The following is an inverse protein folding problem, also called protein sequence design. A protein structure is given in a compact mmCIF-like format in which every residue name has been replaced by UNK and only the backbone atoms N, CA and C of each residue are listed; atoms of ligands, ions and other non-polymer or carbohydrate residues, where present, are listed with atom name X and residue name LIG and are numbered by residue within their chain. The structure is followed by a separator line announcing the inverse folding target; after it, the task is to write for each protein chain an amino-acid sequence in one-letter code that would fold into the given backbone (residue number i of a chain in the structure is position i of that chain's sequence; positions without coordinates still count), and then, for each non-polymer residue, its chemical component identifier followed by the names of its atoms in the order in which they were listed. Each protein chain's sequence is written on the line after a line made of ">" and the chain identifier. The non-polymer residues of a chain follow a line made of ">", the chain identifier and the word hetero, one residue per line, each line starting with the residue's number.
data_IF_605170119269
#
_entry.id   IF_605170119269
#
_cell.length_a   1.000
_cell.length_b   1.000
_cell.length_c   1.000
_cell.angle_alpha   90.00
_cell.angle_beta   90.00
_cell.angle_gamma   90.00
#
_symmetry.space_group_name_H-M   'P 1'
#
loop_
_entity.id
_entity.type
_entity.pdbx_description
1 polymer ?
#
# COMPACT_ATOMS: atom_id res chain seq x y z
N UNK A 1 -11.22 9.11 -24.18
CA UNK A 1 -10.03 8.91 -23.71
C UNK A 1 -9.83 7.45 -23.46
N UNK A 2 -10.52 6.43 -23.37
CA UNK A 2 -10.63 4.81 -23.24
C UNK A 2 -9.97 4.11 -24.52
N UNK A 3 -10.24 4.67 -25.53
CA UNK A 3 -9.74 3.86 -26.94
C UNK A 3 -8.23 4.66 -26.77
N UNK A 4 -8.10 5.59 -26.89
CA UNK A 4 -6.65 6.01 -26.15
C UNK A 4 -5.59 5.58 -25.14
N UNK A 5 -6.42 4.90 -24.27
CA UNK A 5 -5.19 4.45 -23.48
C UNK A 5 -5.48 3.04 -23.80
N UNK A 6 -6.61 2.87 -24.24
CA UNK A 6 -6.22 1.15 -25.41
C UNK A 6 -5.40 0.93 -25.85
N UNK A 7 -5.12 1.91 -27.20
CA UNK A 7 -3.87 1.82 -28.03
C UNK A 7 -2.36 1.97 -27.24
N UNK A 8 -2.40 2.95 -26.34
CA UNK A 8 -1.24 2.94 -26.06
C UNK A 8 -0.97 1.33 -24.96
N UNK A 9 -1.91 1.21 -24.12
CA UNK A 9 -1.53 -0.13 -23.11
C UNK A 9 -1.26 -1.28 -24.32
N UNK A 10 -1.67 -1.49 -25.04
CA UNK A 10 -1.74 -2.40 -26.70
C UNK A 10 0.12 -2.07 -27.12
N UNK A 11 0.47 -0.95 -27.55
CA UNK A 11 1.72 -0.57 -27.99
C UNK A 11 2.68 -0.92 -27.54
N UNK A 12 2.54 -0.44 -25.81
CA UNK A 12 3.24 -1.28 -24.55
C UNK A 12 3.67 -2.59 -24.15
N UNK A 13 2.24 -3.45 -24.26
CA UNK A 13 2.83 -4.71 -23.66
C UNK A 13 2.21 -5.99 -24.86
N UNK A 14 1.60 -5.25 -25.81
CA UNK A 14 0.92 -6.24 -27.12
C UNK A 14 1.61 -7.17 -27.44
N UNK A 15 2.99 -6.51 -27.74
CA UNK A 15 3.94 -7.59 -28.28
C UNK A 15 4.68 -8.45 -27.78
N UNK A 16 5.12 -8.37 -26.16
CA UNK A 16 5.51 -8.64 -25.19
C UNK A 16 4.54 -10.01 -24.27
N UNK A 17 2.98 -9.69 -24.87
CA UNK A 17 2.10 -10.60 -24.47
C UNK A 17 2.16 -11.64 -25.30
N UNK A 18 2.11 -11.18 -26.56
CA UNK A 18 1.98 -12.34 -27.82
C UNK A 18 3.17 -13.55 -27.91
N UNK A 19 4.49 -12.96 -27.50
CA UNK A 19 5.82 -13.65 -26.97
C UNK A 19 5.69 -15.08 -26.47
N UNK A 20 5.34 -14.44 -25.03
CA UNK A 20 4.81 -14.97 -24.00
C UNK A 20 3.79 -16.06 -23.94
N UNK A 21 2.80 -15.69 -24.45
CA UNK A 21 1.42 -16.62 -23.96
C UNK A 21 0.99 -16.42 -25.39
N UNK A 22 1.49 -16.90 -26.52
CA UNK A 22 0.63 -16.94 -27.73
C UNK A 22 -0.28 -16.09 -27.91
N UNK A 23 -0.77 -15.07 -27.15
CA UNK A 23 -2.19 -14.26 -27.48
C UNK A 23 -2.26 -13.31 -28.87
N UNK A 24 -2.41 -13.62 -29.57
CA UNK A 24 -2.62 -12.17 -30.71
C UNK A 24 -2.96 -10.72 -30.34
N UNK A 25 -2.25 -9.66 -31.28
CA UNK A 25 -2.80 -8.53 -30.47
C UNK A 25 -4.25 -8.17 -31.06
N UNK A 26 -4.82 -8.76 -32.05
CA UNK A 26 -6.19 -8.48 -31.94
C UNK A 26 -7.10 -8.90 -31.18
N UNK A 27 -6.59 -10.70 -30.63
CA UNK A 27 -7.26 -10.87 -29.73
C UNK A 27 -7.07 -10.29 -28.23
N UNK A 28 -5.87 -9.65 -28.03
CA UNK A 28 -5.76 -8.80 -26.73
C UNK A 28 -6.62 -7.67 -26.98
N UNK A 29 -6.69 -7.28 -28.21
CA UNK A 29 -8.20 -5.65 -28.72
C UNK A 29 -8.94 -6.17 -28.27
N UNK A 30 -9.54 -7.23 -28.82
CA UNK A 30 -11.19 -7.69 -28.61
C UNK A 30 -11.49 -8.06 -27.04
N UNK A 31 -10.09 -8.50 -26.04
CA UNK A 31 -10.52 -9.22 -24.88
C UNK A 31 -10.45 -7.56 -24.08
N UNK A 32 -9.51 -6.91 -24.27
CA UNK A 32 -9.66 -5.46 -23.36
C UNK A 32 -10.99 -4.86 -23.41
N UNK A 33 -11.62 -4.87 -24.94
CA UNK A 33 -12.92 -3.94 -24.95
C UNK A 33 -14.18 -4.91 -24.71
N UNK A 34 -14.03 -6.58 -24.36
CA UNK A 34 -14.85 -7.32 -23.59
C UNK A 34 -15.02 -6.67 -22.20
N UNK A 35 -13.74 -6.94 -21.40
CA UNK A 35 -13.51 -6.90 -20.03
C UNK A 35 -13.85 -5.32 -19.65
N UNK A 36 -13.71 -4.54 -20.39
CA UNK A 36 -14.24 -2.72 -20.12
C UNK A 36 -15.55 -2.92 -20.32
N UNK A 37 -16.14 -3.29 -21.19
CA UNK A 37 -17.76 -3.05 -21.10
C UNK A 37 -18.71 -4.27 -20.47
N UNK A 38 -17.95 -5.36 -20.36
CA UNK A 38 -18.98 -6.24 -19.07
C UNK A 38 -18.41 -6.03 -17.56
N UNK A 39 -17.59 -5.75 -17.80
CA UNK A 39 -16.60 -5.30 -16.04
C UNK A 39 -16.09 -4.56 -15.66
N UNK A 40 -16.16 -3.09 -16.74
CA UNK A 40 -15.91 -1.94 -16.44
C UNK A 40 -14.48 -2.09 -16.13
N UNK A 41 -13.93 -2.52 -16.54
CA UNK A 41 -12.49 -2.87 -16.53
C UNK A 41 -11.42 -2.19 -17.29
N UNK A 42 -10.46 -1.17 -16.93
CA UNK A 42 -9.85 -0.21 -17.94
C UNK A 42 -8.74 -0.60 -18.82
N UNK A 43 -8.61 -0.34 -20.05
CA UNK A 43 -7.67 -1.41 -20.57
C UNK A 43 -6.04 -1.43 -19.78
N UNK A 44 -5.77 -0.75 -18.98
CA UNK A 44 -4.64 -0.96 -17.94
C UNK A 44 -4.40 -1.97 -17.59
N UNK A 45 -5.96 -2.60 -16.54
CA UNK A 45 -5.80 -3.12 -15.83
C UNK A 45 -6.23 -4.62 -16.60
N UNK A 46 -6.47 -4.81 -18.08
CA UNK A 46 -6.39 -6.22 -18.46
C UNK A 46 -4.91 -6.45 -18.30
N UNK A 47 -3.97 -5.84 -18.90
CA UNK A 47 -2.94 -6.03 -18.57
C UNK A 47 -2.11 -6.17 -16.75
N UNK A 48 -2.72 -5.66 -16.10
CA UNK A 48 -1.95 -5.27 -14.53
C UNK A 48 -2.72 -7.03 -13.97
N UNK A 49 -4.21 -7.49 -14.36
CA UNK A 49 -3.98 -8.38 -13.38
C UNK A 49 -4.38 -9.81 -14.91
N UNK A 50 -3.31 -9.47 -15.78
CA UNK A 50 -3.01 -10.46 -16.50
C UNK A 50 -4.33 -11.23 -17.15
N UNK A 51 -5.35 -10.66 -17.85
CA UNK A 51 -6.15 -11.36 -18.08
C UNK A 51 -6.53 -11.08 -19.61
N UNK A 52 -5.25 -11.59 -20.08
CA UNK A 52 -5.19 -12.62 -21.33
C UNK A 52 -4.95 -14.12 -20.89
N UNK A 53 -5.30 -14.28 -19.87
CA UNK A 53 -4.85 -15.88 -19.04
C UNK A 53 -6.89 -15.83 -18.97
N UNK A 54 -6.90 -16.77 -19.67
CA UNK A 54 -8.52 -17.42 -19.75
C UNK A 54 -9.22 -18.02 -18.31
N UNK A 55 -8.32 -18.21 -17.71
CA UNK A 55 -8.99 -18.64 -16.34
C UNK A 55 -9.27 -17.15 -15.64
N UNK A 56 -8.11 -16.74 -15.00
CA UNK A 56 -8.53 -15.43 -14.81
C UNK A 56 -9.32 -14.55 -15.60
N UNK A 57 -9.47 -14.41 -16.51
CA UNK A 57 -10.32 -13.56 -17.51
C UNK A 57 -11.98 -13.97 -16.55
N UNK A 58 -12.18 -15.42 -17.03
CA UNK A 58 -13.43 -16.18 -16.63
C UNK A 58 -14.15 -15.27 -15.41
N UNK A 59 -12.97 -14.81 -14.92
CA UNK A 59 -13.25 -14.38 -13.01
C UNK A 59 -12.75 -12.77 -13.05
N UNK A 60 -13.02 -12.41 -14.22
CA UNK A 60 -12.61 -10.61 -14.46
C UNK A 60 -13.60 -9.97 -13.09
N UNK A 61 -14.66 -10.42 -13.42
CA UNK A 61 -15.99 -9.62 -12.54
C UNK A 61 -15.69 -9.77 -11.04
N UNK A 62 -14.50 -10.55 -10.39
CA UNK A 62 -14.27 -10.44 -9.43
C UNK A 62 -12.84 -9.35 -8.80
N UNK A 63 -12.49 -8.97 -9.61
CA UNK A 63 -11.23 -8.21 -9.69
C UNK A 63 -12.14 -6.78 -9.62
N UNK A 64 -11.51 -6.16 -8.23
CA UNK A 64 -12.09 -4.91 -7.87
C UNK A 64 -11.37 -3.61 -8.04
N UNK A 65 -11.09 -2.74 -8.80
CA UNK A 65 -10.67 -1.53 -8.95
C UNK A 65 -10.46 -0.61 -7.98
N UNK A 66 -9.36 0.38 -8.06
CA UNK A 66 -9.07 1.52 -6.96
C UNK A 66 -10.09 2.86 -7.19
N UNK A 67 -10.73 2.54 -7.97
CA UNK A 67 -11.68 3.66 -7.96
C UNK A 67 -13.18 3.28 -7.68
N UNK A 68 -13.41 1.41 -7.67
CA UNK A 68 -14.80 1.00 -6.70
C UNK A 68 -14.31 1.52 -5.24
N UNK A 69 -13.42 1.34 -4.94
CA UNK A 69 -12.90 1.39 -3.43
C UNK A 69 -12.85 2.27 -2.92
N UNK A 70 -11.73 3.52 -3.21
CA UNK A 70 -11.11 4.79 -2.46
C UNK A 70 -12.61 5.99 -3.30
N UNK A 71 -12.85 5.60 -4.13
CA UNK A 71 -14.42 6.51 -4.27
C UNK A 71 -15.09 5.91 -4.48
N UNK A 72 -15.40 4.70 -3.62
CA UNK A 72 -16.96 4.03 -3.67
C UNK A 72 -17.00 3.34 -2.37
N UNK A 73 -16.85 2.15 -2.18
CA UNK A 73 -17.29 1.41 -0.71
C UNK A 73 -16.08 2.21 0.26
N UNK A 74 -14.74 2.73 0.31
CA UNK A 74 -14.42 2.68 1.50
C UNK A 74 -14.67 4.45 2.04
N UNK A 75 -15.55 4.78 0.98
CA UNK A 75 -16.20 6.13 1.97
C UNK A 75 -17.56 6.04 2.16
N UNK A 76 -18.08 4.72 1.31
CA UNK A 76 -19.77 4.48 1.93
C UNK A 76 -19.80 4.42 3.91
N UNK A 77 -18.32 3.18 4.02
CA UNK A 77 -18.44 2.47 4.52
C UNK A 77 -17.58 3.28 5.61
N UNK A 78 -17.24 3.90 5.58
CA UNK A 78 -16.42 5.16 6.24
C UNK A 78 -17.52 6.40 7.32
N UNK A 79 -18.71 6.07 6.84
CA UNK A 79 -19.58 7.34 6.71
C UNK A 79 -20.57 6.74 7.50
N UNK A 80 -20.85 5.22 7.17
CA UNK A 80 -21.79 4.60 7.80
C UNK A 80 -21.79 4.28 9.38
N UNK A 81 -19.73 4.01 9.37
CA UNK A 81 -18.89 3.54 11.01
C UNK A 81 -18.86 4.93 11.19
N UNK A 82 -18.97 5.86 11.02
CA UNK A 82 -18.82 7.10 12.08
C UNK A 82 -17.54 7.48 11.96
N UNK A 83 -16.46 6.43 10.74
CA UNK A 83 -15.03 6.96 11.17
C UNK A 83 -14.52 8.32 10.37
N UNK A 84 -12.85 8.56 11.36
CA UNK A 84 -12.12 9.40 9.63
C UNK A 84 -10.48 8.82 9.36
N UNK A 85 -10.22 8.59 8.23
CA UNK A 85 -8.72 8.28 7.91
C UNK A 85 -8.17 9.11 8.26
N UNK A 86 -8.11 10.47 8.60
CA UNK A 86 -7.21 11.63 9.00
C UNK A 86 -6.06 10.80 10.03
N UNK A 87 -6.55 10.64 10.85
CA UNK A 87 -5.72 10.18 12.44
C UNK A 87 -4.51 9.44 11.26
N UNK A 88 -4.28 8.34 10.90
CA UNK A 88 -3.41 7.63 9.99
C UNK A 88 -3.18 8.05 9.04
N UNK A 89 -3.59 8.72 7.93
CA UNK A 89 -2.57 9.50 6.89
C UNK A 89 -1.95 10.94 7.14
N UNK A 90 -1.87 11.30 8.30
CA UNK A 90 -1.00 12.05 8.92
C UNK A 90 -0.04 11.78 9.76
N UNK A 91 1.68 12.22 9.68
CA UNK A 91 2.21 11.17 10.16
C UNK A 91 2.79 11.61 11.75
N UNK A 92 2.34 12.66 12.00
CA UNK A 92 2.19 13.19 13.73
C UNK A 92 1.48 12.62 14.20
N UNK A 93 0.37 12.82 13.66
CA UNK A 93 -1.43 11.85 14.02
C UNK A 93 -0.87 10.90 14.48
N UNK A 94 -0.42 9.67 13.80
CA UNK A 94 0.03 8.51 13.62
C UNK A 94 1.00 7.93 14.86
N UNK A 95 2.00 9.04 14.42
CA UNK A 95 3.26 8.80 16.13
C UNK A 95 2.68 8.77 17.26
N UNK A 96 2.14 9.82 17.53
CA UNK A 96 1.03 10.22 18.54
C UNK A 96 0.13 8.92 18.78
N UNK A 97 -0.73 8.50 18.15
CA UNK A 97 -1.82 7.17 18.22
C UNK A 97 -0.93 5.51 18.90
N UNK A 98 0.35 5.91 17.76
CA UNK A 98 0.92 4.56 18.32
C UNK A 98 1.38 4.80 19.84
N UNK A 99 2.42 6.01 20.42
CA UNK A 99 2.96 6.20 21.35
C UNK A 99 1.41 6.24 22.53
N UNK A 100 0.25 6.87 22.08
CA UNK A 100 -0.85 6.55 23.18
C UNK A 100 -1.38 5.62 23.41
N UNK A 101 -1.47 4.26 22.15
CA UNK A 101 -1.53 3.10 22.49
C UNK A 101 -0.41 1.68 22.58
N UNK A 102 0.86 2.31 22.83
CA UNK A 102 2.39 1.59 22.92
C UNK A 102 2.53 1.07 22.19
N UNK A 103 1.80 1.34 20.78
CA UNK A 103 2.23 0.68 19.46
C UNK A 103 3.50 0.81 19.02
N UNK A 104 4.31 -0.26 18.47
CA UNK A 104 6.23 -0.06 18.39
C UNK A 104 5.50 0.59 16.93
N UNK A 105 6.32 1.74 16.91
CA UNK A 105 7.01 2.62 15.66
C UNK A 105 7.81 3.31 15.81
N UNK A 106 8.12 3.67 14.52
CA UNK A 106 10.29 4.18 14.48
C UNK A 106 10.19 5.38 15.15
N UNK A 107 11.30 5.48 15.97
CA UNK A 107 11.15 7.00 17.49
C UNK A 107 11.35 7.86 16.18
N UNK A 108 10.90 8.39 16.74
CA UNK A 108 11.08 10.17 16.69
C UNK A 108 12.17 10.75 17.22
N UNK A 109 12.96 11.49 16.15
CA UNK A 109 14.18 11.98 16.53
C UNK A 109 13.84 13.87 16.65
N UNK A 110 13.67 14.12 15.71
CA UNK A 110 13.37 15.51 15.18
C UNK A 110 11.69 16.00 14.25
N UNK A 111 10.94 16.91 14.49
CA UNK A 111 10.39 17.30 13.71
C UNK A 111 11.29 19.14 13.03
N UNK A 112 10.68 18.82 11.66
CA UNK A 112 11.37 20.52 11.45
C UNK A 112 10.17 21.19 10.35
N UNK A 113 10.02 21.95 10.65
CA UNK A 113 9.21 23.17 9.94
C UNK A 113 9.47 24.53 10.00
N UNK A 114 9.51 25.15 8.59
CA UNK A 114 9.80 26.59 8.68
C UNK A 114 11.12 27.47 8.91
N UNK A 115 12.26 26.42 8.72
CA UNK A 115 13.72 26.51 8.85
C UNK A 115 13.93 26.20 10.66
N UNK A 116 13.17 25.43 11.71
CA UNK A 116 13.53 25.82 12.91
C UNK A 116 13.18 23.82 13.10
N UNK A 117 13.77 23.83 14.37
CA UNK A 117 12.91 22.16 15.10
C UNK A 117 12.32 23.13 15.43
N UNK A 118 10.90 21.93 15.91
CA UNK A 118 9.25 22.19 16.64
C UNK A 118 9.16 21.74 17.36
N UNK A 119 9.77 20.10 17.64
CA UNK A 119 10.08 18.94 18.55
C UNK A 119 10.96 18.04 18.37
N UNK A 120 11.43 17.11 19.48
CA UNK A 120 12.25 15.98 19.27
C UNK A 120 13.90 16.95 19.77
N UNK A 121 14.57 16.10 19.18
CA UNK A 121 16.01 16.39 19.74
C UNK A 121 16.42 17.69 19.41
N UNK A 122 17.17 19.12 19.92
CA UNK A 122 17.35 20.10 19.40
C UNK A 122 18.91 19.68 18.37
N UNK A 123 19.77 18.62 18.61
CA UNK A 123 20.98 18.71 17.38
C UNK A 123 20.43 17.17 17.36
N UNK A 124 20.77 16.55 16.02
CA UNK A 124 20.82 15.46 15.49
C UNK A 124 21.12 14.28 16.20
N UNK A 125 20.91 13.28 16.62
CA UNK A 125 21.63 12.26 17.31
C UNK A 125 22.46 11.28 16.95
N UNK A 126 23.27 10.47 17.78
CA UNK A 126 24.74 9.79 16.92
C UNK A 126 23.95 7.87 16.76
N UNK A 127 22.97 8.29 15.26
CA UNK A 127 22.26 6.54 15.02
C UNK A 127 22.37 6.94 13.70
N UNK A 128 21.70 5.52 12.73
CA UNK A 128 21.28 6.31 11.36
C UNK A 128 20.23 6.54 11.33
N UNK A 129 19.91 7.61 10.47
CA UNK A 129 18.71 8.32 10.19
C UNK A 129 17.52 8.18 8.92
N UNK A 130 16.23 8.42 9.21
CA UNK A 130 15.72 8.30 7.62
C UNK A 130 14.86 9.76 7.87
N UNK A 131 14.97 10.67 7.00
CA UNK A 131 14.26 11.86 7.05
C UNK A 131 13.01 11.53 6.09
N UNK A 132 11.45 11.80 6.33
CA UNK A 132 11.14 11.94 5.65
C UNK A 132 9.90 13.33 5.39
N UNK A 133 9.12 13.72 4.21
CA UNK A 133 9.37 14.93 4.24
C UNK A 133 6.79 14.99 4.84
N UNK A 134 6.92 15.45 5.91
CA UNK A 134 5.32 15.01 6.64
C UNK A 134 4.28 15.15 5.73
N UNK A 135 3.86 15.82 4.82
CA UNK A 135 3.36 15.68 3.54
C UNK A 135 3.35 15.25 2.53
N UNK A 136 4.37 14.34 2.24
CA UNK A 136 4.66 13.33 1.05
C UNK A 136 3.98 11.54 1.47
N UNK A 137 3.77 11.07 -0.43
CA UNK A 137 3.02 9.76 0.08
C UNK A 137 4.15 8.87 -0.76
N UNK A 138 3.57 7.56 -0.24
CA UNK A 138 4.92 6.57 -1.04
C UNK A 138 6.13 6.53 -1.30
N UNK A 139 6.40 7.23 -0.06
CA UNK A 139 8.19 7.18 0.23
C UNK A 139 8.81 8.59 -0.54
N UNK A 140 7.96 9.55 -1.30
CA UNK A 140 8.55 10.52 -2.05
C UNK A 140 9.39 11.33 -0.99
N UNK A 141 10.36 11.63 -1.42
CA UNK A 141 11.61 12.47 -0.61
C UNK A 141 11.78 11.85 0.35
N UNK A 142 12.13 10.86 0.48
CA UNK A 142 12.51 9.82 1.60
C UNK A 142 14.14 9.59 1.51
N UNK A 143 14.79 10.42 2.54
CA UNK A 143 16.27 9.93 2.79
C UNK A 143 16.49 9.25 3.51
N UNK A 144 18.09 8.46 3.50
CA UNK A 144 18.74 7.42 4.82
C UNK A 144 19.80 8.66 5.10
N UNK A 145 20.41 8.43 5.97
CA UNK A 145 21.87 8.93 6.51
C UNK A 145 22.50 8.03 7.39
N UNK A 146 23.44 7.34 6.99
CA UNK A 146 24.41 6.42 7.70
C UNK A 146 25.16 7.52 9.14
N UNK A 147 25.08 7.11 10.32
CA UNK A 147 26.25 7.60 11.05
C UNK A 147 27.21 6.76 11.19
N UNK A 148 28.96 7.80 10.32
CA UNK A 148 30.13 7.43 10.37
C UNK A 148 31.17 7.95 11.25
N UNK A 149 30.59 8.36 12.65
CA UNK A 149 31.33 8.80 13.46
C UNK A 149 31.51 10.07 13.47
N UNK A 150 32.51 10.71 13.90
CA UNK A 150 33.18 12.02 14.46
C UNK A 150 32.45 13.20 13.95
N UNK A 151 31.18 13.11 14.22
CA UNK A 151 30.04 14.26 13.95
C UNK A 151 29.52 14.01 12.32
N UNK A 152 29.40 13.10 11.56
CA UNK A 152 29.55 12.76 11.01
C UNK A 152 28.05 12.29 10.09
N UNK A 153 27.27 12.17 8.86
CA UNK A 153 26.44 11.79 8.29
C UNK A 153 26.71 11.14 6.61
N UNK A 154 26.58 9.85 6.51
CA UNK A 154 26.59 9.44 4.91
C UNK A 154 24.96 9.27 4.08
N UNK A 155 25.00 9.80 3.09
CA UNK A 155 23.85 9.57 2.49
C UNK A 155 24.01 8.25 1.57
N UNK A 156 22.67 7.80 1.54
CA UNK A 156 22.73 6.69 0.13
C UNK A 156 23.91 7.11 -1.09
N UNK A 157 23.63 8.20 -1.31
CA UNK A 157 24.65 9.01 -2.91
C UNK A 157 25.95 8.86 -2.49
N UNK A 158 26.42 8.45 -1.29
CA UNK A 158 28.09 8.47 -0.51
C UNK A 158 28.39 10.07 -0.42
N UNK A 159 27.29 11.16 -0.57
CA UNK A 159 28.00 12.65 0.17
C UNK A 159 27.68 12.64 1.36
N UNK A 160 28.84 12.54 2.24
CA UNK A 160 29.26 13.09 3.36
C UNK A 160 28.84 14.90 4.16
N UNK A 161 28.59 14.67 5.13
CA UNK A 161 27.72 15.67 5.20
C UNK A 161 28.28 15.95 7.42
N UNK A 162 28.74 16.60 7.99
CA UNK A 162 29.09 17.36 9.30
C UNK A 162 27.24 17.30 9.76
N UNK A 163 27.41 16.81 10.96
CA UNK A 163 26.23 17.01 12.03
C UNK A 163 25.20 18.48 11.58
N UNK A 164 26.11 19.69 11.73
CA UNK A 164 25.86 20.81 11.42
C UNK A 164 25.11 21.32 10.42
N UNK A 165 25.94 20.71 9.24
CA UNK A 165 25.95 20.69 8.11
C UNK A 165 24.36 20.41 7.69
N UNK A 166 24.39 19.00 8.11
CA UNK A 166 23.11 18.37 7.92
C UNK A 166 21.69 19.04 8.54
N UNK A 167 21.92 19.08 9.61
CA UNK A 167 20.93 20.12 10.31
C UNK A 167 20.31 21.33 9.76
N UNK A 168 21.60 22.40 9.34
CA UNK A 168 21.06 23.04 8.34
C UNK A 168 20.28 23.21 7.18
N UNK A 169 21.02 22.06 6.42
CA UNK A 169 20.32 21.35 5.33
C UNK A 169 18.72 20.88 5.51
N UNK A 170 18.86 20.77 6.52
CA UNK A 170 17.46 19.67 7.03
C UNK A 170 16.10 20.90 7.13
N UNK A 171 16.83 22.00 8.18
CA UNK A 171 16.04 23.29 8.41
C UNK A 171 15.63 24.25 6.72
N UNK A 172 16.54 24.53 6.08
CA UNK A 172 16.30 25.14 5.06
C UNK A 172 15.35 24.36 4.12
N UNK A 173 15.36 22.73 4.04
CA UNK A 173 14.42 22.44 3.75
C UNK A 173 13.33 22.44 4.22
N UNK A 174 13.33 22.42 5.13
CA UNK A 174 11.99 22.47 5.84
C UNK A 174 11.11 23.77 5.58
N UNK A 175 11.79 24.81 5.58
CA UNK A 175 10.81 26.12 4.95
C UNK A 175 9.91 25.64 4.13
N UNK A 176 10.33 24.66 3.13
CA UNK A 176 9.45 25.17 1.64
C UNK A 176 8.45 23.01 2.12
N UNK A 177 9.25 22.30 3.17
CA UNK A 177 8.16 21.29 3.77
C UNK A 177 8.55 20.82 4.43
N UNK A 178 7.55 20.83 5.91
CA UNK A 178 8.24 20.53 6.80
C UNK A 178 8.21 18.65 6.79
N UNK A 179 9.70 18.93 7.27
CA UNK A 179 10.39 17.01 7.62
C UNK A 179 9.99 16.31 9.07
N UNK A 180 9.96 15.12 8.70
CA UNK A 180 10.16 14.38 9.92
C UNK A 180 11.60 13.28 10.10
N UNK A 181 12.16 13.59 11.10
CA UNK A 181 13.55 12.84 11.44
C UNK A 181 13.21 11.55 12.00
N UNK A 182 13.24 10.47 11.67
CA UNK A 182 13.01 9.02 12.64
C UNK A 182 14.78 8.46 12.97
N UNK A 183 14.89 7.79 13.51
CA UNK A 183 15.72 6.80 14.14
C UNK A 183 16.08 5.68 12.73
N UNK A 184 16.30 5.38 12.02
CA UNK A 184 16.98 4.24 10.98
C UNK A 184 16.18 3.08 11.87
N UNK A 185 15.34 2.24 11.15
CA UNK A 185 14.71 0.90 11.11
C UNK A 185 15.63 -0.17 10.07
N UNK A 186 16.26 -1.15 10.89
CA UNK A 186 17.00 -2.44 9.72
C UNK A 186 16.20 -3.33 9.76
N UNK A 187 16.36 -4.17 8.61
CA UNK A 187 15.64 -5.39 8.62
C UNK A 187 16.36 -6.17 9.44
N UNK A 188 15.21 -7.46 9.95
CA UNK A 188 15.84 -8.83 10.42
C UNK A 188 16.63 -9.25 9.50
N UNK A 189 18.15 -9.87 10.34
CA UNK A 189 18.66 -10.57 9.24
C UNK A 189 17.83 -11.38 8.15
N UNK A 190 17.35 -12.44 8.25
CA UNK A 190 16.25 -13.33 7.43
C UNK A 190 16.07 -12.40 6.01
N UNK A 191 15.09 -11.11 6.89
CA UNK A 191 14.76 -10.34 5.46
C UNK A 191 16.15 -9.36 4.96
N UNK A 192 16.92 -8.97 5.03
CA UNK A 192 17.82 -8.98 5.04
C UNK A 192 18.31 -9.10 4.06
N UNK A 193 18.59 -10.37 4.05
CA UNK A 193 19.16 -11.70 2.56
C UNK A 193 18.71 -11.39 1.04
N UNK A 194 16.80 -10.83 1.66
CA UNK A 194 16.25 -10.52 0.44
C UNK A 194 15.96 -9.39 -0.13
N UNK A 195 16.78 -8.43 0.61
CA UNK A 195 16.49 -6.52 0.65
C UNK A 195 18.25 -6.32 -0.47
N UNK A 196 17.69 -5.03 -1.39
CA UNK A 196 18.95 -4.46 -1.70
C UNK A 196 19.16 -3.32 -0.71
N UNK A 197 19.10 -3.55 0.29
CA UNK A 197 19.66 -2.39 1.54
C UNK A 197 18.65 -1.19 2.00
N UNK A 198 17.24 -1.18 1.54
CA UNK A 198 15.98 -0.43 2.35
C UNK A 198 15.02 -1.52 3.00
N UNK A 199 14.60 -0.67 4.07
CA UNK A 199 13.83 -1.15 4.69
C UNK A 199 12.61 -1.85 3.82
N UNK A 200 12.09 -3.43 4.46
CA UNK A 200 11.42 -4.32 3.78
C UNK A 200 10.21 -3.87 4.56
N UNK A 201 9.08 -4.49 3.87
CA UNK A 201 8.01 -4.26 4.50
C UNK A 201 6.73 -4.92 4.15
N UNK A 202 5.88 -5.87 4.59
CA UNK A 202 4.77 -5.92 4.88
C UNK A 202 3.37 -5.45 4.50
N UNK A 203 2.75 -5.12 3.58
CA UNK A 203 1.55 -4.32 3.63
C UNK A 203 0.83 -5.84 3.86
N UNK A 204 0.07 -5.31 5.51
CA UNK A 204 -0.91 -6.39 6.07
C UNK A 204 -2.38 -5.45 6.09
N UNK A 205 -3.55 -6.17 5.45
CA UNK A 205 -4.72 -5.52 5.56
C UNK A 205 -5.21 -6.37 6.69
N UNK A 206 -5.86 -5.12 7.77
CA UNK A 206 -6.91 -5.44 8.67
C UNK A 206 -8.76 -5.41 8.51
N UNK A 207 -9.15 -5.91 8.61
CA UNK A 207 -10.81 -5.80 8.39
C UNK A 207 -11.35 -5.80 9.44
N UNK A 208 -12.88 -4.96 9.46
CA UNK A 208 -13.60 -5.11 10.36
C UNK A 208 -14.73 -5.82 10.21
N UNK A 209 -14.71 -7.42 10.87
CA UNK A 209 -15.54 -8.90 10.23
C UNK A 209 -17.17 -8.52 10.72
N UNK A 210 -17.64 -9.60 10.53
CA UNK A 210 -19.21 -10.11 11.25
C UNK A 210 -19.65 -9.61 12.72
N UNK A 211 -18.41 -10.09 13.17
CA UNK A 211 -18.30 -10.31 14.62
C UNK A 211 -18.64 -8.92 15.27
N UNK A 212 -18.15 -8.27 14.42
CA UNK A 212 -17.61 -6.03 15.12
C UNK A 212 -16.27 -6.28 15.24
N UNK A 213 -15.21 -7.87 15.42
CA UNK A 213 -14.22 -7.86 15.63
C UNK A 213 -12.73 -7.23 14.61
N UNK A 214 -11.50 -6.81 15.12
CA UNK A 214 -10.74 -6.55 13.64
C UNK A 214 -9.94 -7.99 13.16
N UNK A 215 -9.43 -8.42 12.28
CA UNK A 215 -9.01 -9.62 12.02
C UNK A 215 -8.13 -9.27 10.49
N UNK A 216 -6.56 -9.23 11.06
CA UNK A 216 -6.07 -10.11 9.43
C UNK A 216 -6.58 -10.93 8.27
N UNK A 217 -6.33 -10.19 6.77
CA UNK A 217 -7.75 -11.14 6.15
C UNK A 217 -6.27 -10.91 4.35
N UNK A 218 -5.73 -9.82 4.52
CA UNK A 218 -4.49 -10.21 3.31
C UNK A 218 -2.86 -9.58 3.50
N UNK A 219 -2.35 -9.87 3.15
CA UNK A 219 -0.86 -9.32 2.78
C UNK A 219 -0.23 -9.56 1.74
N UNK A 220 0.93 -8.90 1.56
CA UNK A 220 1.89 -9.07 0.47
C UNK A 220 3.51 -8.64 0.93
N UNK A 221 4.14 -8.89 0.95
CA UNK A 221 5.74 -8.03 1.16
C UNK A 221 6.29 -7.45 0.20
N UNK A 222 7.06 -6.60 0.47
CA UNK A 222 7.57 -5.53 -0.42
C UNK A 222 8.91 -5.33 -0.07
N UNK A 223 9.98 -5.42 -1.00
CA UNK A 223 11.14 -5.61 -1.01
C UNK A 223 11.97 -4.39 -1.75
N UNK A 224 13.28 -4.02 -1.89
CA UNK A 224 13.77 -2.99 -2.80
C UNK A 224 14.29 -4.11 -3.54
N UNK A 225 14.62 -3.52 -5.62
CA UNK A 225 15.53 -4.30 -6.31
C UNK A 225 16.98 -2.86 -6.42
N UNK A 226 16.92 -2.50 -6.08
CA UNK A 226 17.83 -1.46 -6.48
C UNK A 226 18.41 -1.10 -5.03
N UNK A 227 19.88 -1.02 -4.82
CA UNK A 227 20.51 -0.71 -4.00
C UNK A 227 20.62 0.59 -3.75
N UNK A 228 20.52 1.30 -4.65
CA UNK A 228 20.42 3.08 -4.27
C UNK A 228 19.24 3.38 -4.10
N UNK A 229 18.01 2.76 -4.16
CA UNK A 229 16.51 2.94 -3.53
C UNK A 229 16.54 2.98 -1.78
N UNK A 230 16.16 3.93 -1.09
CA UNK A 230 16.01 3.89 -0.11
C UNK A 230 14.86 3.52 0.47
N UNK A 231 13.86 2.94 -0.30
CA UNK A 231 12.47 3.26 -0.34
C UNK A 231 12.25 1.71 -1.09
N UNK A 232 11.12 0.86 -0.45
CA UNK A 232 10.95 -0.84 -0.65
C UNK A 232 9.88 -0.63 -1.39
N UNK A 233 9.18 0.80 -2.28
CA UNK A 233 8.12 0.97 -2.90
C UNK A 233 7.85 0.06 -4.31
N UNK A 234 6.72 -0.56 -4.54
CA UNK A 234 6.25 -1.32 -5.81
C UNK A 234 6.98 -0.30 -7.11
N UNK A 235 6.06 0.67 -6.54
CA UNK A 235 5.98 1.86 -7.77
C UNK A 235 7.50 2.92 -7.91
N UNK A 236 8.42 2.33 -7.66
CA UNK A 236 9.81 2.80 -7.38
C UNK A 236 10.66 1.44 -7.27
N UNK A 237 10.24 0.08 -8.69
CA UNK A 237 11.20 -1.20 -8.76
C UNK A 237 11.03 -1.78 -7.38
N UNK A 238 10.25 -1.83 -6.68
CA UNK A 238 10.66 -2.79 -5.40
C UNK A 238 9.65 -3.80 -6.09
N UNK A 239 10.10 -4.94 -5.65
CA UNK A 239 9.43 -6.17 -5.77
C UNK A 239 8.25 -6.47 -5.12
N UNK A 240 6.96 -7.42 -5.14
CA UNK A 240 6.29 -7.87 -4.37
C UNK A 240 5.92 -9.37 -4.46
N UNK A 241 5.56 -9.85 -3.11
CA UNK A 241 5.38 -11.49 -3.12
C UNK A 241 3.91 -11.38 -2.13
N UNK A 242 3.33 -12.50 -2.37
CA UNK A 242 2.36 -13.08 -1.56
C UNK A 242 2.72 -13.14 -0.52
N UNK A 243 1.71 -12.93 0.76
CA UNK A 243 2.44 -13.70 1.84
C UNK A 243 1.24 -14.64 2.34
N UNK A 244 1.28 -16.07 2.43
CA UNK A 244 0.78 -16.66 2.95
C UNK A 244 0.18 -16.14 4.70
N UNK A 245 -1.12 -16.29 4.44
CA UNK A 245 -1.59 -15.18 6.08
C UNK A 245 -1.21 -16.34 7.02
N UNK A 246 -1.04 -17.83 7.15
CA UNK A 246 -1.42 -18.50 8.14
C UNK A 246 0.06 -18.88 8.33
N UNK A 247 0.83 -18.60 7.84
CA UNK A 247 2.21 -19.18 8.27
C UNK A 247 3.16 -18.26 7.93
N UNK A 248 2.73 -17.23 7.57
CA UNK A 248 4.29 -15.65 6.88
C UNK A 248 4.99 -16.17 5.68
N UNK A 249 4.86 -17.50 5.26
CA UNK A 249 5.11 -17.88 3.46
C UNK A 249 5.25 -17.21 2.43
N UNK A 250 6.62 -16.40 2.00
CA UNK A 250 6.59 -16.11 0.56
C UNK A 250 6.34 -16.49 -0.39
N UNK A 251 5.60 -16.05 -1.30
CA UNK A 251 5.05 -16.29 -2.75
C UNK A 251 6.06 -16.14 -3.34
N UNK A 252 6.11 -16.29 -4.79
CA UNK A 252 7.36 -15.85 -6.06
C UNK A 252 7.05 -14.13 -6.00
N UNK A 253 8.17 -13.69 -6.13
CA UNK A 253 7.86 -12.45 -6.45
C UNK A 253 7.68 -11.68 -7.91
N UNK A 254 6.66 -10.94 -7.87
CA UNK A 254 6.46 -10.16 -8.98
C UNK A 254 7.50 -8.49 -9.02
N UNK A 255 7.94 -7.82 -9.91
CA UNK A 255 8.60 -6.75 -10.14
C UNK A 255 7.37 -6.10 -10.39
N UNK A 256 7.50 -4.37 -9.91
CA UNK A 256 6.97 -3.26 -9.84
C UNK A 256 7.30 -2.64 -11.23
N UNK A 257 7.06 -1.91 -11.98
CA UNK A 257 6.96 -0.73 -13.30
C UNK A 257 6.93 0.81 -12.73
N UNK A 258 7.57 1.36 -12.92
CA UNK A 258 7.42 3.27 -12.83
C UNK A 258 6.13 3.04 -12.64
N UNK A 259 5.35 4.29 -12.10
CA UNK A 259 4.39 5.22 -12.52
C UNK A 259 4.27 5.35 -14.03
N UNK A 260 2.96 4.63 -14.53
CA UNK A 260 2.52 4.71 -15.31
C UNK A 260 1.69 3.44 -16.20
N UNK A 261 1.85 2.84 -17.35
CA UNK A 261 1.22 1.77 -17.93
C UNK A 261 2.11 0.34 -17.20
N UNK A 262 1.02 -0.20 -16.89
CA UNK A 262 1.74 -1.77 -16.46
C UNK A 262 2.60 -2.08 -17.46
N UNK A 263 3.67 -2.34 -16.84
CA UNK A 263 4.61 -3.10 -18.03
C UNK A 263 4.48 -5.18 -17.63
N UNK A 264 4.47 -5.93 -18.71
CA UNK A 264 4.60 -7.14 -18.79
C UNK A 264 5.72 -7.70 -18.54
N UNK A 265 6.48 -7.58 -18.98
CA UNK A 265 8.16 -7.46 -18.94
C UNK A 265 8.98 -7.34 -17.38
N UNK A 266 8.46 -6.77 -16.69
CA UNK A 266 8.25 -5.77 -15.37
C UNK A 266 7.71 -7.14 -14.60
N UNK A 267 6.60 -7.37 -14.69
CA UNK A 267 5.41 -8.48 -13.94
C UNK A 267 6.04 -9.40 -13.87
N UNK A 268 7.21 -10.16 -14.45
CA UNK A 268 8.18 -11.70 -14.19
C UNK A 268 8.26 -11.96 -13.13
N UNK A 269 7.51 -13.20 -12.56
CA UNK A 269 7.28 -14.22 -11.32
C UNK A 269 8.80 -14.86 -11.42
N UNK A 270 9.77 -14.56 -10.20
CA UNK A 270 11.10 -14.62 -9.98
C UNK A 270 10.62 -15.52 -8.30
N UNK A 271 11.44 -16.66 -8.46
CA UNK A 271 11.80 -17.78 -7.26
C UNK A 271 13.07 -16.85 -6.61
N UNK A 272 13.76 -16.01 -6.96
CA UNK A 272 15.29 -15.33 -6.25
C UNK A 272 14.66 -13.99 -6.56
N UNK A 273 15.47 -12.90 -5.61
CA UNK A 273 15.62 -11.57 -5.29
C UNK A 273 16.68 -11.36 -6.39
N UNK A 274 16.84 -10.79 -7.72
CA UNK A 274 17.54 -10.09 -9.03
C UNK A 274 18.56 -9.60 -8.78
N UNK A 275 18.98 -8.89 -7.42
CA UNK A 275 20.20 -8.63 -6.61
C UNK A 275 20.92 -9.27 -5.85
N UNK A 276 20.20 -9.68 -4.85
CA UNK A 276 21.14 -10.59 -4.12
C UNK A 276 21.44 -11.69 -4.48
N UNK A 277 20.41 -12.48 -5.21
CA UNK A 277 20.72 -13.93 -5.78
C UNK A 277 20.00 -14.39 -4.57
N UNK A 278 19.77 -14.51 -3.54
CA UNK A 278 18.80 -15.10 -2.44
C UNK A 278 17.46 -15.78 -2.64
N UNK A 279 16.92 -16.79 -2.82
CA UNK A 279 15.59 -17.24 -2.64
C UNK A 279 14.43 -16.86 -1.96
N UNK A 280 13.87 -16.40 -2.81
CA UNK A 280 12.60 -15.48 -2.18
C UNK A 280 11.12 -17.08 -1.49
N UNK A 281 11.28 -17.60 -2.53
CA UNK A 281 9.66 -18.47 -2.55
C UNK A 281 10.16 -19.45 -1.11
N UNK A 282 9.13 -19.92 -0.24
CA UNK A 282 9.36 -20.54 0.65
C UNK A 282 9.54 -19.79 1.68
N UNK A 283 10.43 -18.44 1.73
CA UNK A 283 11.07 -18.43 2.81
C UNK A 283 9.40 -17.73 4.00
N UNK A 284 9.82 -17.53 5.45
CA UNK A 284 8.91 -16.89 6.11
C UNK A 284 9.11 -16.08 6.62
N UNK A 285 8.76 -15.03 6.60
CA UNK A 285 8.69 -13.78 7.49
C UNK A 285 9.05 -13.86 8.70
N UNK A 286 9.93 -12.94 9.67
CA UNK A 286 9.96 -13.64 11.23
C UNK A 286 9.23 -13.25 11.83
N UNK A 287 8.74 -13.08 12.81
CA UNK A 287 7.44 -12.64 14.18
C UNK A 287 6.37 -12.49 13.26
N UNK A 288 6.19 -13.23 12.49
CA UNK A 288 4.61 -13.13 11.49
C UNK A 288 3.49 -13.20 12.81
N UNK A 289 2.98 -14.08 13.16
CA UNK A 289 2.17 -14.19 14.76
C UNK A 289 2.02 -12.53 15.35
N UNK A 290 2.69 -11.99 15.22
CA UNK A 290 3.01 -11.04 16.87
C UNK A 290 2.84 -9.50 15.37
N UNK A 291 3.58 -10.03 13.90
CA UNK A 291 3.16 -8.61 12.99
C UNK A 291 1.29 -8.76 12.99
N UNK A 292 1.18 -9.92 12.50
CA UNK A 292 -0.64 -9.78 12.93
C UNK A 292 -1.52 -9.42 13.91
N UNK A 293 -0.78 -9.91 15.28
CA UNK A 293 -1.59 -9.46 16.41
C UNK A 293 -1.64 -7.88 16.70
N UNK A 294 -0.03 -7.22 16.55
CA UNK A 294 0.50 -5.41 16.47
C UNK A 294 -0.83 -5.08 15.22
N UNK A 295 -1.39 -5.44 14.34
CA UNK A 295 -2.09 -5.22 13.25
C UNK A 295 -3.51 -4.77 13.56
N UNK A 296 -3.97 -6.48 14.20
CA UNK A 296 -5.26 -6.25 14.54
C UNK A 296 -5.01 -5.13 16.10
N UNK A 297 -4.55 -5.09 16.86
CA UNK A 297 -4.32 -4.11 17.75
C UNK A 297 -4.80 -2.58 17.36
N UNK A 298 -3.52 -2.35 16.04
CA UNK A 298 -3.60 -1.36 15.82
C UNK A 298 -5.16 -0.78 14.96
N UNK A 299 -5.45 -1.48 14.29
CA UNK A 299 -7.04 -0.92 13.73
C UNK A 299 -7.66 -1.13 15.43
N UNK A 300 -7.97 -1.82 16.38
CA UNK A 300 -8.75 -1.40 17.34
C UNK A 300 -8.39 0.07 18.00
N UNK A 301 -7.15 0.45 18.03
CA UNK A 301 -6.61 1.53 18.17
C UNK A 301 -7.66 3.03 17.49
N UNK A 302 -7.88 2.68 15.80
CA UNK A 302 -8.34 3.33 15.24
C UNK A 302 -10.23 2.92 14.70
N UNK A 303 -11.14 3.08 15.82
CA UNK A 303 -12.47 2.64 15.25
C UNK A 303 -13.13 3.40 14.00
N UNK A 304 -14.12 2.88 13.84
CA UNK A 304 -14.87 3.40 12.29
C UNK A 304 -14.03 3.38 11.02
N UNK A 305 -13.13 2.59 10.96
CA UNK A 305 -12.25 2.06 9.82
C UNK A 305 -12.83 0.64 9.19
N UNK A 306 -13.51 0.48 7.90
CA UNK A 306 -13.90 -0.74 7.70
C UNK A 306 -13.00 -1.97 7.00
N UNK A 307 -11.39 -0.79 6.80
CA UNK A 307 -10.58 -1.97 6.22
C UNK A 307 -9.27 -0.92 6.57
N UNK A 308 -7.87 -0.95 7.01
CA UNK A 308 -6.47 -0.86 7.06
C UNK A 308 -5.23 -0.92 6.71
N UNK A 309 -4.53 -0.61 5.88
CA UNK A 309 -2.81 -1.42 5.53
C UNK A 309 -2.31 -0.98 6.22
N UNK A 310 -1.41 -2.00 7.04
CA UNK A 310 -0.59 -1.41 7.67
C UNK A 310 0.87 -1.86 6.57
N UNK A 311 1.87 -1.21 6.84
CA UNK A 311 2.95 -0.92 6.80
C UNK A 311 3.94 -1.46 7.44
N UNK A 312 4.02 -2.79 8.14
CA UNK A 312 4.90 -3.64 8.74
C UNK A 312 6.22 -4.05 8.73
N UNK A 313 7.55 -3.48 9.04
CA UNK A 313 8.98 -3.59 9.35
C UNK A 313 9.19 -4.89 10.10
N UNK A 314 9.66 -5.96 9.70
CA UNK A 314 10.69 -6.96 10.59
C UNK A 314 12.11 -6.41 10.96
N UNK A 315 11.81 -5.92 12.18
CA UNK A 315 13.58 -5.77 12.76
C UNK A 315 13.90 -6.96 13.47
N UNK A 316 15.05 -6.72 14.00
CA UNK A 316 15.98 -7.93 15.20
C UNK A 316 15.24 -7.60 16.43
N UNK A 317 14.64 -6.80 16.73
CA UNK A 317 14.13 -6.62 18.08
C UNK A 317 11.98 -6.90 17.91
N UNK A 318 11.79 -7.38 16.52
CA UNK A 318 10.07 -7.67 16.48
C UNK A 318 9.45 -6.81 15.16
N UNK A 319 8.22 -6.52 15.47
CA UNK A 319 7.79 -6.01 14.00
C UNK A 319 7.27 -4.30 14.74
N UNK A 320 7.41 -3.26 13.76
CA UNK A 320 7.28 -2.59 13.82
C UNK A 320 6.71 -1.74 12.78
N UNK A 321 5.02 -0.39 13.15
CA UNK A 321 4.11 -0.46 12.09
C UNK A 321 5.11 0.79 11.97
N UNK A 322 5.22 1.10 10.41
CA UNK A 322 6.10 1.98 9.52
C UNK A 322 5.12 3.23 9.47
N UNK A 323 3.43 2.46 8.62
CA UNK A 323 2.94 3.51 8.04
C UNK A 323 1.39 2.35 8.62
N UNK A 324 0.17 3.53 8.72
CA UNK A 324 -0.94 3.08 8.22
C UNK A 324 -2.12 3.91 7.28
N UNK A 325 -2.66 2.81 6.63
CA UNK A 325 -3.47 3.37 5.57
C UNK A 325 -4.98 3.13 5.53
N UNK A 326 -5.81 4.57 5.93
CA UNK A 326 -7.34 4.24 5.52
C UNK A 326 -7.71 3.99 4.93
N UNK A 327 -7.11 3.74 3.40
CA UNK A 327 -7.91 3.38 2.39
C UNK A 327 -6.82 3.10 1.66
N UNK A 328 -6.17 1.71 1.50
CA UNK A 328 -5.29 0.81 0.97
C UNK A 328 -5.28 0.93 -0.14
N UNK A 329 -4.23 0.69 -1.38
CA UNK A 329 -4.71 0.31 -2.54
C UNK A 329 -4.90 -1.04 -2.43
N UNK A 330 -5.72 -1.74 -3.39
CA UNK A 330 -5.86 -3.33 -3.44
C UNK A 330 -5.33 -3.42 -4.90
N UNK A 331 -5.03 -2.98 -5.59
CA UNK A 331 -4.57 -3.22 -6.71
C UNK A 331 -3.21 -3.95 -6.90
N UNK A 332 -2.45 -4.08 -6.31
CA UNK A 332 -1.01 -4.97 -5.73
C UNK A 332 -1.44 -6.16 -4.89
N UNK A 333 -2.65 -5.77 -4.09
CA UNK A 333 -3.24 -7.06 -3.52
C UNK A 333 -3.88 -8.60 -4.33
N UNK A 334 -4.31 -7.96 -5.51
CA UNK A 334 -4.89 -9.19 -6.71
C UNK A 334 -3.41 -9.29 -7.38
N UNK A 335 -3.06 -8.62 -7.65
CA UNK A 335 -1.82 -9.08 -8.46
C UNK A 335 -0.51 -9.91 -7.86
N UNK A 336 0.28 -9.58 -6.92
CA UNK A 336 1.10 -10.43 -6.55
C UNK A 336 0.71 -12.55 -5.62
N UNK A 337 -0.71 -12.65 -5.58
CA UNK A 337 -1.25 -13.62 -5.05
C UNK A 337 -2.02 -14.11 -6.52
N UNK A 338 -2.04 -13.52 -7.67
CA UNK A 338 -3.10 -13.59 -8.68
C UNK A 338 -4.50 -14.45 -8.65
N UNK A 339 -4.96 -13.30 -7.09
CA UNK A 339 -6.38 -13.67 -7.39
C UNK A 339 -7.05 -12.65 -7.46
N UNK A 340 -8.23 -12.43 -7.67
CA UNK A 340 -9.48 -11.35 -7.76
C UNK A 340 -9.85 -11.16 -5.98
N UNK A 341 -10.00 -9.55 -5.61
CA UNK A 341 -10.46 -9.56 -4.39
C UNK A 341 -11.40 -10.27 -3.82
N UNK A 342 -12.52 -9.87 -4.64
CA UNK A 342 -13.68 -10.72 -4.61
C UNK A 342 -13.96 -12.47 -4.34
N UNK A 343 -12.47 -12.74 -4.62
CA UNK A 343 -12.45 -14.19 -3.41
C UNK A 343 -11.64 -14.23 -2.27
N UNK A 344 -11.77 -12.56 -1.75
CA UNK A 344 -10.85 -13.02 -0.42
C UNK A 344 -11.55 -12.92 1.06
N UNK A 345 -11.25 -13.27 1.92
CA UNK A 345 -11.62 -12.83 3.32
C UNK A 345 -11.85 -11.10 2.85
N UNK A 346 -10.94 -10.46 2.70
CA UNK A 346 -11.53 -8.82 2.46
C UNK A 346 -12.50 -8.17 1.91
N UNK A 347 -13.27 -8.86 0.74
CA UNK A 347 -14.43 -8.50 -0.03
C UNK A 347 -15.75 -9.52 0.81
N UNK A 348 -15.50 -10.71 1.13
CA UNK A 348 -16.29 -10.91 1.99
C UNK A 348 -16.95 -10.11 3.50
N UNK A 349 -15.86 -9.55 4.08
CA UNK A 349 -16.29 -8.83 5.45
C UNK A 349 -16.72 -7.12 5.07
N UNK A 350 -16.12 -6.64 3.89
CA UNK A 350 -16.50 -5.75 2.91
C UNK A 350 -17.94 -6.06 2.72
N UNK A 351 -18.92 -6.87 2.37
CA UNK A 351 -19.61 -7.26 1.51
C UNK A 351 -20.83 -7.22 2.71
N UNK A 352 -20.35 -7.96 3.96
CA UNK A 352 -21.38 -7.74 4.71
C UNK A 352 -21.51 -6.63 5.28
N UNK A 353 -20.41 -5.81 5.40
CA UNK A 353 -20.64 -4.37 5.67
C UNK A 353 -21.41 -3.38 4.87
N UNK A 354 -21.57 -3.62 3.85
CA UNK A 354 -22.31 -2.94 2.59
C UNK A 354 -23.76 -3.40 2.79
N UNK A 355 -24.36 -4.68 3.06
CA UNK A 355 -25.42 -5.04 3.22
C UNK A 355 -26.05 -4.46 4.26
N UNK A 356 -25.30 -4.30 5.38
CA UNK A 356 -25.36 -3.77 6.62
C UNK A 356 -25.76 -2.21 6.44
N UNK A 357 -24.93 -1.32 5.80
CA UNK A 357 -25.50 -0.10 5.50
C UNK A 357 -26.55 0.11 4.94
N UNK A 358 -27.05 -0.89 4.15
CA UNK A 358 -27.36 -0.62 3.14
C UNK A 358 -29.04 -0.74 3.58
N UNK A 359 -29.45 -1.96 4.31
CA UNK A 359 -30.51 -2.10 5.05
C UNK A 359 -30.65 -1.29 6.60
N UNK A 360 -30.04 -0.32 6.79
CA UNK A 360 -29.94 0.68 7.85
C UNK A 360 -30.49 2.03 7.05
N UNK A 361 -30.06 2.41 5.54
CA UNK A 361 -30.44 3.53 4.62
C UNK A 361 -31.59 3.22 4.74
N UNK A 362 -32.44 1.81 4.37
CA UNK A 362 -33.77 1.66 3.68
C UNK A 362 -34.47 1.69 5.16
N UNK A 363 -34.13 1.37 6.31
CA UNK A 363 -34.83 1.50 7.73
C UNK A 363 -34.96 3.23 8.43
N UNK A 364 -34.36 3.75 7.78
CA UNK A 364 -34.59 5.17 8.32
C UNK A 364 -35.73 6.29 7.17
N UNK A 365 -36.72 6.04 7.81
CA UNK A 365 -37.75 7.08 7.03
C UNK A 365 -37.13 8.96 6.57
N UNK A 366 -37.50 8.80 5.52
CA UNK A 366 -36.91 10.27 4.60
C UNK A 366 -37.44 11.75 5.18
N UNK A 367 -38.32 11.59 6.56
CA UNK A 367 -38.88 12.25 7.40
C UNK A 367 -37.92 13.01 8.45
N UNK A 368 -36.97 13.84 8.24
CA UNK A 368 -36.19 14.24 8.78
C UNK A 368 -34.36 15.03 8.13
N UNK A 369 -34.83 15.61 6.62
CA UNK A 369 -34.20 16.79 6.30
C UNK A 369 -35.09 17.44 5.85
N UNK A 370 -35.15 18.96 6.27
CA UNK A 370 -36.34 20.07 6.19
C UNK A 370 -35.42 20.26 5.09
N UNK A 371 -36.31 20.59 3.75
CA UNK A 371 -36.56 21.49 2.64
C UNK A 371 -35.33 22.43 2.71
N UNK A 372 -34.21 22.74 1.67
CA UNK A 372 -33.51 23.15 1.38
C UNK A 372 -32.30 22.38 0.94
N UNK A 373 -31.87 22.49 -0.63
CA UNK A 373 -31.17 21.75 -1.23
C UNK A 373 -31.08 20.80 -1.83
N UNK A 374 -32.13 20.95 -2.85
CA UNK A 374 -32.67 19.51 -3.77
C UNK A 374 -31.89 20.18 -4.81
N UNK A 375 -30.42 19.94 -5.20
CA UNK A 375 -29.82 19.85 -6.34
C UNK A 375 -28.29 19.03 -5.90
N UNK A 376 -28.20 17.37 -5.50
CA UNK A 376 -27.59 16.16 -6.07
C UNK A 376 -28.24 14.82 -5.91
N UNK A 377 -28.94 14.43 -7.09
CA UNK A 377 -29.19 12.98 -7.18
C UNK A 377 -28.85 12.37 -8.51
N UNK A 378 -28.29 12.15 -9.44
CA UNK A 378 -28.12 11.83 -10.15
C UNK A 378 -26.92 10.47 -10.12
N UNK A 379 -27.38 9.59 -8.98
CA UNK A 379 -25.86 8.22 -8.75
C UNK A 379 -26.71 7.02 -8.27
N UNK A 380 -27.81 6.82 -7.84
CA UNK A 380 -28.38 5.81 -7.39
C UNK A 380 -28.80 4.77 -8.13
N UNK A 381 -28.64 5.01 -9.75
CA UNK A 381 -28.41 3.58 -10.71
C UNK A 381 -27.17 2.71 -10.64
N UNK A 382 -25.90 2.98 -9.84
CA UNK A 382 -24.60 2.25 -10.22
C UNK A 382 -24.66 1.10 -8.81
N UNK A 383 -25.62 1.02 -7.84
CA UNK A 383 -25.48 0.97 -6.51
C UNK A 383 -25.90 -0.47 -6.58
N UNK A 384 -27.12 -1.04 -7.32
CA UNK A 384 -27.65 -2.02 -7.31
C UNK A 384 -26.62 -3.67 -8.06
N UNK A 385 -25.25 -3.42 -7.72
CA UNK A 385 -24.54 -4.49 -8.86
C UNK A 385 -23.53 -4.89 -7.84
N UNK A 386 -23.50 -4.66 -6.64
CA UNK A 386 -22.67 -5.29 -5.61
C UNK A 386 -23.26 -6.52 -4.60
N UNK A 387 -24.15 -5.94 -4.35
CA UNK A 387 -24.99 -6.77 -3.39
C UNK A 387 -25.60 -8.12 -4.34
N UNK A 388 -25.83 -8.41 -5.67
CA UNK A 388 -25.93 -9.47 -6.11
C UNK A 388 -24.61 -9.90 -6.82
N UNK A 389 -23.51 -9.89 -6.30
CA UNK A 389 -22.31 -10.45 -6.69
C UNK A 389 -21.27 -11.03 -5.58
N UNK A 390 -21.83 -10.91 -4.46
CA UNK A 390 -21.48 -12.09 -3.53
C UNK A 390 -22.06 -13.30 -3.06
#
# INVERSE_FOLDING_TARGET
>A
STFVMLVMCTVVNGAETRRRYGKSIRRQVGEQISVAVRHSIAPPWYYFFGLWDDAKRAKAHLYIQRYETKGGIFHLLRSYLGGTGKRLNDKLKFHKLCSDHGLPAPSLAMVLRDGAVVGGHESLPEADLFVKPLNARGGIGGERWDWIGDERYRSCAGEERTRAELLHRLAERSRKKPLLVQLRLHNHPDVAEISAGALSTSRLMTVLNENGEYESALAVFRTSADPRSPIDNYHAHGLVMAVDLATGELGRASGGGTLGIPKVSEMIRRDTHPVTGARITGRRLPFWSEAKALAEQAHAAVPGLPIVGWDIAFTPDGPVIVEGNSGPDVDVMQVAPEQPLGETRVAAALAHLVRRAEAELHRTPVEAVGRSDVTRSRTASGWHRIARRS
#
